data_IF_307945685136
#
_entry.id   IF_307945685136
#
_cell.length_a   1.000
_cell.length_b   1.000
_cell.length_c   1.000
_cell.angle_alpha   90.00
_cell.angle_beta   90.00
_cell.angle_gamma   90.00
#
_symmetry.space_group_name_H-M   'P 1'
#
loop_
_entity.id
_entity.type
_entity.pdbx_description
1 polymer ?
#
# COMPACT_ATOMS: atom_id res chain seq x y z
N UNK A 1 -25.43 -3.52 -0.95
CA UNK A 1 -23.29 -2.72 -1.35
C UNK A 1 -23.84 -2.05 -2.06
N UNK A 2 -23.04 -0.73 -1.66
CA UNK A 2 -22.78 0.11 -2.84
C UNK A 2 -21.28 0.10 -2.66
N UNK A 3 -20.92 -0.72 -3.97
CA UNK A 3 -19.28 -1.02 -4.75
C UNK A 3 -19.07 0.49 -4.63
N UNK A 4 -17.27 0.49 -4.43
CA UNK A 4 -16.76 1.76 -5.19
C UNK A 4 -16.04 1.21 -5.22
N UNK A 5 -15.62 1.98 -6.78
CA UNK A 5 -14.60 1.73 -7.60
C UNK A 5 -13.46 2.20 -7.10
N UNK A 6 -12.46 1.63 -7.42
CA UNK A 6 -10.72 2.01 -7.33
C UNK A 6 -10.86 3.18 -8.00
N UNK A 7 -10.27 4.37 -7.04
CA UNK A 7 -9.52 5.37 -7.79
C UNK A 7 -8.28 5.66 -7.89
N UNK A 8 -8.15 5.60 -9.38
CA UNK A 8 -6.50 5.77 -9.83
C UNK A 8 -6.16 7.04 -9.66
N UNK A 9 -5.02 6.95 -9.26
CA UNK A 9 -4.14 8.18 -8.44
C UNK A 9 -3.42 8.22 -9.42
N UNK A 10 -2.76 7.09 -10.18
CA UNK A 10 -2.31 7.33 -11.61
C UNK A 10 -2.63 6.20 -12.69
N UNK A 11 -1.91 6.01 -13.85
CA UNK A 11 -2.21 4.61 -14.45
C UNK A 11 -1.61 3.22 -13.44
N UNK A 12 -0.44 3.54 -12.63
CA UNK A 12 -0.46 2.12 -11.86
C UNK A 12 -0.28 2.46 -10.47
N UNK A 13 -0.67 3.14 -10.10
CA UNK A 13 -1.00 3.60 -8.41
C UNK A 13 -2.24 3.90 -8.37
N UNK A 14 -3.10 3.19 -7.60
CA UNK A 14 -4.65 3.20 -6.93
C UNK A 14 -4.92 2.93 -5.92
N UNK A 15 -6.14 3.65 -5.80
CA UNK A 15 -6.45 3.01 -3.86
C UNK A 15 -7.82 2.82 -3.82
N UNK A 16 -8.01 2.18 -2.69
CA UNK A 16 -9.33 1.62 -2.67
C UNK A 16 -9.46 1.45 -1.24
N UNK A 17 -11.10 1.51 -1.03
CA UNK A 17 -11.71 1.28 0.49
C UNK A 17 -12.95 0.39 0.57
N UNK A 18 -12.61 -0.69 -0.15
CA UNK A 18 -14.01 -1.67 -0.22
C UNK A 18 -13.60 -2.35 0.97
N UNK A 19 -13.78 -2.90 1.64
CA UNK A 19 -13.71 -3.55 3.21
C UNK A 19 -14.19 -5.18 2.50
N UNK A 20 -14.97 -5.57 1.75
CA UNK A 20 -14.68 -6.99 1.44
C UNK A 20 -13.60 -7.38 0.74
N UNK A 21 -13.32 -6.66 -0.60
CA UNK A 21 -12.01 -7.05 -1.12
C UNK A 21 -10.78 -6.88 -0.59
N UNK A 22 -10.55 -5.86 0.44
CA UNK A 22 -9.84 -5.65 1.26
C UNK A 22 -9.31 -6.87 2.71
N UNK A 23 -10.77 -7.64 3.12
CA UNK A 23 -10.37 -8.91 4.24
C UNK A 23 -10.12 -9.80 3.57
N UNK A 24 -11.21 -10.05 1.96
CA UNK A 24 -10.75 -11.47 1.29
C UNK A 24 -9.72 -11.57 0.81
N UNK A 25 -8.54 -10.49 0.74
CA UNK A 25 -7.08 -9.94 0.36
C UNK A 25 -6.33 -10.60 1.71
N UNK A 26 -6.81 -9.75 2.43
CA UNK A 26 -5.47 -10.11 3.36
C UNK A 26 -5.82 -11.40 4.17
N UNK A 27 -6.99 -12.09 4.14
CA UNK A 27 -7.20 -13.20 4.39
C UNK A 27 -6.17 -14.41 3.79
N UNK A 28 -6.49 -14.18 2.53
CA UNK A 28 -6.14 -14.90 1.32
C UNK A 28 -4.34 -15.43 1.42
N UNK A 29 -3.66 -14.03 1.85
CA UNK A 29 -2.42 -13.53 1.87
C UNK A 29 -1.88 -14.37 3.09
N UNK A 30 -2.42 -14.45 4.33
CA UNK A 30 -2.43 -14.72 5.21
C UNK A 30 -1.45 -13.16 6.52
N UNK A 31 -2.19 -12.36 6.25
CA UNK A 31 -1.86 -11.16 6.60
C UNK A 31 -2.42 -10.51 7.68
N UNK A 32 -4.14 -11.11 7.75
CA UNK A 32 -4.87 -10.77 8.83
C UNK A 32 -4.48 -10.78 10.05
N UNK A 33 -4.90 -9.34 10.39
CA UNK A 33 -4.33 -8.87 12.27
C UNK A 33 -5.28 -9.80 12.95
N UNK A 34 -4.77 -10.07 13.67
CA UNK A 34 -5.64 -10.95 15.26
C UNK A 34 -6.57 -10.01 15.84
N UNK A 35 -6.02 -8.88 15.91
CA UNK A 35 -6.70 -7.86 16.76
C UNK A 35 -6.85 -6.36 16.09
N UNK A 36 -8.03 -5.79 15.82
CA UNK A 36 -8.67 -4.58 15.31
C UNK A 36 -8.82 -3.46 16.61
N UNK A 37 -7.65 -3.53 17.65
CA UNK A 37 -7.87 -2.41 19.03
C UNK A 37 -6.86 -1.18 18.49
N UNK A 38 -5.85 -0.93 17.57
CA UNK A 38 -5.47 0.26 17.28
C UNK A 38 -4.47 0.05 15.68
N UNK A 39 -4.37 1.11 15.54
CA UNK A 39 -4.28 1.33 13.56
C UNK A 39 -2.97 0.24 13.59
N UNK A 40 -2.98 -0.32 12.04
CA UNK A 40 -2.07 -1.15 11.27
C UNK A 40 -1.70 -0.63 10.02
N UNK A 41 -0.34 -0.88 9.75
CA UNK A 41 -0.29 -1.04 8.42
C UNK A 41 0.48 -2.46 8.03
N UNK A 42 -0.37 -2.90 7.30
CA UNK A 42 -0.03 -4.46 6.37
C UNK A 42 0.49 -3.61 5.06
N UNK A 43 1.65 -5.02 4.35
CA UNK A 43 1.74 -4.68 3.11
C UNK A 43 2.49 -6.08 2.81
N UNK A 44 1.65 -6.57 1.66
CA UNK A 44 2.15 -7.83 1.26
C UNK A 44 2.23 -7.85 -0.40
N UNK A 45 2.73 -8.81 -1.38
CA UNK A 45 2.88 -8.72 -2.95
C UNK A 45 1.67 -9.88 -3.40
N UNK A 46 0.99 -9.36 -4.16
CA UNK A 46 -0.30 -9.83 -5.36
C UNK A 46 0.61 -10.31 -6.54
N UNK A 47 1.59 -11.00 -6.54
CA UNK A 47 2.23 -11.35 -7.88
C UNK A 47 3.43 -10.08 -8.16
N UNK A 48 3.29 -9.60 -8.65
CA UNK A 48 4.75 -8.62 -9.07
C UNK A 48 3.75 -7.06 -8.47
N UNK A 49 2.78 -7.13 -7.48
CA UNK A 49 1.84 -5.96 -7.22
C UNK A 49 2.41 -5.47 -6.10
N UNK A 50 2.80 -4.48 -5.79
CA UNK A 50 2.81 -4.20 -3.90
C UNK A 50 1.55 -3.86 -3.47
N UNK A 51 0.93 -4.25 -2.57
CA UNK A 51 -0.04 -3.82 -1.58
C UNK A 51 0.27 -3.58 -0.62
N UNK A 52 -0.55 -2.24 -0.16
CA UNK A 52 -0.16 -1.25 1.06
C UNK A 52 -1.69 -1.04 2.18
N UNK A 53 -2.01 -1.51 2.89
CA UNK A 53 -3.52 -1.66 3.44
C UNK A 53 -3.09 -1.02 5.14
N UNK A 54 -3.37 -0.05 4.90
CA UNK A 54 -3.67 0.74 6.53
C UNK A 54 -4.65 0.42 7.00
N UNK A 55 -5.13 -0.11 8.50
CA UNK A 55 -6.55 -0.17 9.07
C UNK A 55 -6.29 1.10 10.29
N UNK A 56 -7.38 2.08 10.37
CA UNK A 56 -7.64 2.76 11.43
C UNK A 56 -8.61 2.28 12.53
N UNK A 57 -7.96 2.24 13.22
CA UNK A 57 -9.23 2.21 14.66
C UNK A 57 -10.22 2.58 15.47
N UNK A 58 -9.28 4.16 15.14
CA UNK A 58 -9.79 4.94 15.70
C UNK A 58 -11.71 5.01 15.19
N UNK A 59 -13.06 5.11 16.07
CA UNK A 59 -14.49 5.64 15.78
C UNK A 59 -14.38 6.49 14.78
N UNK A 60 -14.01 7.33 14.88
CA UNK A 60 -14.59 8.61 13.92
C UNK A 60 -13.67 8.14 12.43
N UNK A 61 -12.95 7.44 12.43
CA UNK A 61 -12.33 7.56 10.78
C UNK A 61 -12.23 6.11 10.46
N UNK A 62 -12.37 5.02 11.14
CA UNK A 62 -12.09 3.88 11.65
C UNK A 62 -12.72 3.41 9.75
N UNK A 63 -11.88 2.08 9.54
CA UNK A 63 -11.92 1.65 8.34
C UNK A 63 -10.34 0.94 7.57
N UNK A 64 -10.54 0.90 6.24
CA UNK A 64 -9.18 0.33 5.68
C UNK A 64 -9.50 1.34 4.67
N UNK A 65 -8.31 1.32 4.39
CA UNK A 65 -7.65 1.68 3.42
C UNK A 65 -6.39 1.30 2.35
N UNK A 66 -6.51 0.44 0.75
CA UNK A 66 -5.66 0.29 0.67
C UNK A 66 -5.14 0.92 -0.80
N UNK A 67 -3.73 0.92 -0.41
CA UNK A 67 -3.13 1.16 -1.79
C UNK A 67 -2.45 -0.34 -2.86
N UNK A 68 -2.40 -0.19 -4.17
CA UNK A 68 -1.73 -0.66 -4.69
C UNK A 68 -1.07 -0.36 -5.78
N UNK A 69 0.23 -0.58 -5.51
CA UNK A 69 1.19 0.05 -6.68
C UNK A 69 1.56 -1.02 -8.00
N UNK A 70 0.66 -1.19 -9.23
CA UNK A 70 0.94 -2.11 -10.40
C UNK A 70 2.32 -2.30 -10.38
N UNK A 71 2.92 -3.62 -10.82
CA UNK A 71 4.29 -3.88 -10.91
C UNK A 71 5.35 -2.96 -10.46
N UNK A 72 5.18 -2.85 -9.46
CA UNK A 72 5.66 -2.01 -8.67
C UNK A 72 7.61 -1.74 -8.70
N UNK A 73 8.39 -2.95 -8.93
CA UNK A 73 9.63 -3.23 -9.70
C UNK A 73 9.78 -2.38 -10.55
N UNK A 74 9.55 -2.48 -11.77
CA UNK A 74 9.08 -1.09 -12.80
C UNK A 74 8.55 0.18 -12.46
N UNK A 75 7.56 0.15 -11.89
CA UNK A 75 7.25 1.45 -11.33
C UNK A 75 7.32 2.25 -10.50
N UNK A 76 8.54 2.18 -9.61
CA UNK A 76 9.37 2.73 -8.77
C UNK A 76 8.75 3.79 -8.54
N UNK A 77 8.61 4.93 -9.72
CA UNK A 77 8.01 5.85 -9.04
C UNK A 77 7.26 6.42 -8.86
N UNK A 78 5.99 5.02 -9.05
CA UNK A 78 4.61 5.49 -7.98
C UNK A 78 4.59 5.45 -6.84
N UNK A 79 6.12 3.85 -6.31
CA UNK A 79 5.87 3.96 -4.81
C UNK A 79 6.88 5.33 -4.49
N UNK A 80 7.67 6.19 -4.97
CA UNK A 80 7.82 7.68 -4.46
C UNK A 80 7.04 8.41 -4.03
N UNK A 81 5.98 9.15 -5.48
CA UNK A 81 4.66 9.25 -4.96
C UNK A 81 3.84 8.97 -3.90
N UNK A 82 3.94 7.70 -3.84
CA UNK A 82 3.18 7.23 -2.94
C UNK A 82 3.80 7.50 -1.13
N UNK A 83 4.90 7.36 -1.33
CA UNK A 83 5.80 7.95 -0.08
C UNK A 83 6.08 9.39 0.22
N UNK A 84 5.86 10.18 -1.00
CA UNK A 84 6.04 11.56 -0.80
C UNK A 84 4.38 12.56 -0.29
N UNK A 85 3.56 11.31 -0.78
CA UNK A 85 2.06 11.72 -0.83
C UNK A 85 1.91 11.36 1.01
N UNK A 86 2.19 10.23 1.74
CA UNK A 86 2.51 9.88 3.06
C UNK A 86 3.44 11.18 3.49
N UNK A 87 3.91 11.55 3.45
CA UNK A 87 4.90 13.36 3.95
C UNK A 87 4.15 14.29 3.84
N UNK A 88 3.32 14.70 2.68
CA UNK A 88 2.74 15.61 2.67
C UNK A 88 1.58 15.61 3.37
N UNK A 89 0.92 14.53 4.00
CA UNK A 89 -0.22 13.94 4.98
C UNK A 89 0.29 13.79 6.40
N UNK A 90 1.40 13.78 6.92
CA UNK A 90 2.10 13.87 7.95
C UNK A 90 2.64 15.30 8.10
N UNK A 91 2.53 16.10 7.30
CA UNK A 91 3.15 17.35 7.29
C UNK A 91 0.94 18.09 8.19
N UNK A 92 0.35 17.29 7.80
CA UNK A 92 -1.34 18.15 7.95
C UNK A 92 -1.51 17.52 9.57
N UNK A 93 -0.45 16.79 10.34
CA UNK A 93 -0.57 16.47 11.63
C UNK A 93 -1.79 15.20 11.72
N UNK A 94 -2.31 14.66 10.65
CA UNK A 94 -3.66 13.72 10.52
C UNK A 94 -2.89 12.11 10.85
N UNK A 95 -3.04 11.59 11.55
CA UNK A 95 -3.43 9.97 11.92
C UNK A 95 -1.54 9.85 11.76
N UNK A 96 -0.67 10.75 12.51
CA UNK A 96 1.03 10.82 12.41
C UNK A 96 1.65 9.10 12.16
N UNK A 97 1.11 8.35 13.04
CA UNK A 97 1.77 7.26 13.50
C UNK A 97 1.56 6.21 12.31
N UNK A 98 0.43 5.90 12.36
CA UNK A 98 0.02 5.00 10.73
C UNK A 98 0.46 5.41 9.58
N UNK A 99 0.18 6.81 9.50
CA UNK A 99 0.96 7.57 8.29
C UNK A 99 2.46 7.56 8.42
N UNK A 100 3.10 7.49 9.53
CA UNK A 100 4.67 6.85 9.46
C UNK A 100 5.12 5.65 9.08
N UNK A 101 4.21 4.64 9.51
CA UNK A 101 4.81 3.53 9.46
C UNK A 101 4.63 3.31 7.97
N UNK A 102 3.38 3.69 7.31
CA UNK A 102 2.98 3.56 5.88
C UNK A 102 4.49 3.82 5.06
N UNK A 103 4.43 5.15 5.02
CA UNK A 103 5.60 5.57 4.74
C UNK A 103 6.98 5.04 4.62
N UNK A 104 7.38 4.63 6.25
CA UNK A 104 8.77 3.77 6.63
C UNK A 104 8.27 2.87 5.44
N UNK A 105 7.55 2.06 5.45
CA UNK A 105 6.93 0.62 4.47
C UNK A 105 7.65 0.67 3.50
N UNK A 106 6.77 1.65 2.50
CA UNK A 106 6.96 1.86 1.28
C UNK A 106 8.42 2.51 0.73
N UNK A 107 9.22 3.15 1.97
CA UNK A 107 10.65 3.48 1.63
C UNK A 107 11.51 2.23 1.92
N UNK A 108 11.30 1.32 2.51
CA UNK A 108 11.62 0.11 2.08
C UNK A 108 11.80 -0.85 1.43
N UNK A 109 10.91 -0.95 0.52
CA UNK A 109 10.13 -1.71 -0.54
C UNK A 109 10.71 -0.73 -1.96
N UNK A 110 11.19 0.25 -1.80
CA UNK A 110 11.58 0.91 -2.71
C UNK A 110 13.02 0.65 -2.55
N UNK A 111 13.97 0.17 -1.61
CA UNK A 111 15.12 0.20 -1.66
C UNK A 111 15.31 -1.26 -1.78
N UNK A 112 14.23 -1.80 -1.84
CA UNK A 112 13.87 -3.68 -2.34
C UNK A 112 13.90 -3.87 -3.63
N UNK A 113 13.58 -2.58 -4.32
CA UNK A 113 13.16 -2.58 -5.87
C UNK A 113 13.96 -3.39 -6.75
N UNK A 114 15.24 -3.41 -6.62
CA UNK A 114 16.05 -4.22 -7.39
C UNK A 114 15.92 -5.55 -7.26
N UNK A 115 15.89 -5.82 -6.05
CA UNK A 115 16.06 -7.26 -5.84
C UNK A 115 15.05 -7.85 -6.34
N UNK A 116 13.78 -7.15 -6.21
CA UNK A 116 12.25 -7.44 -6.79
C UNK A 116 12.20 -7.96 -8.20
N UNK A 117 13.02 -7.01 -8.75
CA UNK A 117 13.05 -6.82 -10.19
C UNK A 117 13.95 -8.19 -10.45
N UNK A 118 15.44 -8.55 -10.42
CA UNK A 118 16.00 -9.58 -10.28
C UNK A 118 14.91 -10.93 -9.93
N UNK A 119 14.34 -11.33 -8.96
CA UNK A 119 13.90 -12.14 -8.53
C UNK A 119 12.36 -12.43 -9.94
N UNK A 120 11.78 -11.74 -10.09
CA UNK A 120 10.89 -11.72 -11.07
C UNK A 120 11.18 -11.48 -12.29
N UNK A 121 12.63 -12.11 -12.55
CA UNK A 121 13.26 -11.97 -13.64
C UNK A 121 13.32 -10.99 -14.70
N UNK A 122 13.10 -10.12 -14.61
CA UNK A 122 13.00 -8.74 -15.18
C UNK A 122 13.98 -8.35 -15.63
N UNK A 123 14.84 -8.55 -16.99
CA UNK A 123 15.76 -7.98 -17.45
C UNK A 123 15.64 -6.30 -17.48
N UNK A 124 16.48 -5.75 -17.12
CA UNK A 124 16.75 -3.99 -17.79
C UNK A 124 16.97 -4.10 -18.79
N UNK A 125 16.25 -2.99 -19.63
CA UNK A 125 16.20 -2.72 -20.75
C UNK A 125 16.97 -1.48 -20.18
N UNK A 126 18.14 -1.92 -20.60
CA UNK A 126 19.26 -0.71 -20.63
C UNK A 126 19.09 -0.17 -22.27
N UNK A 127 18.61 0.97 -22.00
CA UNK A 127 19.06 2.13 -23.19
C UNK A 127 20.05 2.91 -23.24
#
# INVERSE_FOLDING_TARGET
MNYQPPVYLTPHLYMTNEEEEIIDALVDHHEMPKKFDVDKVISYFEGENFCLVLYFANLQDRGFQKFVVNDFSVNVEEMYMLSASFGKLLEQEVNIHVLSQAKNRVDHVIHMAGTFRALFRKKEVVD
#
